data_IF_065918105563
#
_entry.id   IF_065918105563
#
_cell.length_a   1.000
_cell.length_b   1.000
_cell.length_c   1.000
_cell.angle_alpha   90.00
_cell.angle_beta   90.00
_cell.angle_gamma   90.00
#
_symmetry.space_group_name_H-M   'P 1'
#
loop_
_entity.id
_entity.type
_entity.pdbx_description
1 polymer ?
#
# COMPACT_ATOMS: atom_id res chain seq x y z
N UNK A 1 34.44 1.63 0.16
CA UNK A 1 32.35 1.12 -0.46
C UNK A 1 32.97 2.09 -1.59
N UNK A 2 33.18 1.21 -3.00
CA UNK A 2 33.00 1.73 -3.85
C UNK A 2 31.81 2.65 -4.58
N UNK A 3 31.30 4.01 -4.18
CA UNK A 3 29.98 4.78 -4.72
C UNK A 3 29.95 4.42 -6.15
N UNK A 4 31.01 4.91 -6.99
CA UNK A 4 31.55 5.03 -8.29
C UNK A 4 30.95 4.04 -9.15
N UNK A 5 31.33 2.64 -8.29
CA UNK A 5 31.44 1.40 -9.37
C UNK A 5 29.41 1.25 -9.10
N UNK A 6 29.01 1.11 -7.79
CA UNK A 6 27.31 1.04 -7.67
C UNK A 6 26.60 1.87 -8.54
N UNK A 7 27.26 3.87 -8.79
CA UNK A 7 26.72 4.37 -9.53
C UNK A 7 27.13 4.45 -11.44
N UNK A 8 27.79 3.45 -11.71
CA UNK A 8 28.64 2.96 -12.57
C UNK A 8 27.66 2.16 -13.24
N UNK A 9 27.36 1.14 -12.34
CA UNK A 9 25.83 -0.23 -12.26
C UNK A 9 24.75 0.33 -12.84
N UNK A 10 24.80 1.64 -11.68
CA UNK A 10 23.12 2.04 -11.96
C UNK A 10 22.96 2.67 -13.12
N UNK A 11 23.90 3.43 -14.06
CA UNK A 11 23.52 4.02 -15.07
C UNK A 11 23.91 3.18 -15.90
N UNK A 12 24.71 1.77 -16.20
CA UNK A 12 24.85 1.73 -17.44
C UNK A 12 23.40 0.30 -17.72
N UNK A 13 23.16 0.07 -16.54
CA UNK A 13 21.49 -0.86 -15.95
C UNK A 13 20.46 0.48 -16.61
N UNK A 14 20.50 1.47 -17.13
CA UNK A 14 19.74 2.23 -16.96
C UNK A 14 19.64 2.78 -18.71
N UNK A 15 20.33 2.46 -19.62
CA UNK A 15 20.52 2.44 -20.45
C UNK A 15 20.97 1.08 -21.36
N UNK A 16 21.15 0.35 -20.78
CA UNK A 16 21.35 -1.13 -21.36
C UNK A 16 19.93 -1.28 -21.97
N UNK A 17 19.90 -1.88 -23.12
CA UNK A 17 18.22 -1.73 -24.43
C UNK A 17 17.30 -3.07 -23.10
N UNK A 18 16.31 -2.83 -22.57
CA UNK A 18 16.06 -3.63 -21.35
C UNK A 18 15.20 -4.78 -22.78
N UNK A 19 15.84 -5.43 -23.05
CA UNK A 19 15.10 -6.65 -24.17
C UNK A 19 15.44 -7.87 -23.22
N UNK A 20 14.97 -7.79 -22.45
CA UNK A 20 14.09 -9.09 -21.85
C UNK A 20 12.61 -9.04 -20.91
N UNK A 21 12.44 -10.42 -21.81
CA UNK A 21 10.42 -10.75 -21.49
C UNK A 21 10.69 -11.13 -19.82
N UNK A 22 11.62 -11.41 -18.76
CA UNK A 22 12.02 -11.64 -17.92
C UNK A 22 12.20 -10.77 -17.14
N UNK A 23 13.13 -9.82 -17.14
CA UNK A 23 12.68 -8.58 -16.41
C UNK A 23 11.09 -7.55 -16.10
N UNK A 24 10.46 -7.90 -17.25
CA UNK A 24 8.90 -7.54 -17.09
C UNK A 24 8.33 -8.26 -16.28
N UNK A 25 8.38 -9.53 -16.88
CA UNK A 25 7.87 -10.36 -15.80
C UNK A 25 7.69 -10.73 -14.49
N UNK A 26 9.03 -10.24 -14.01
CA UNK A 26 9.48 -9.88 -12.74
C UNK A 26 8.79 -8.86 -11.91
N UNK A 27 8.69 -7.52 -12.84
CA UNK A 27 7.93 -6.62 -12.56
C UNK A 27 6.72 -6.27 -12.10
N UNK A 28 6.17 -7.65 -12.85
CA UNK A 28 4.33 -7.87 -12.99
C UNK A 28 4.56 -8.83 -12.00
N UNK A 29 5.17 -9.67 -11.74
CA UNK A 29 5.21 -10.62 -10.45
C UNK A 29 5.24 -9.92 -9.30
N UNK A 30 5.86 -8.76 -8.78
CA UNK A 30 6.33 -7.77 -7.66
C UNK A 30 5.24 -6.73 -7.60
N UNK A 31 4.54 -6.40 -8.86
CA UNK A 31 3.19 -5.87 -8.69
C UNK A 31 2.05 -6.28 -8.06
N UNK A 32 1.94 -7.89 -8.57
CA UNK A 32 0.80 -8.96 -8.32
C UNK A 32 0.87 -9.37 -7.01
N UNK A 33 2.21 -9.15 -6.48
CA UNK A 33 2.59 -9.32 -4.73
C UNK A 33 2.17 -8.24 -4.15
N UNK A 34 2.12 -6.87 -4.75
CA UNK A 34 1.73 -6.07 -4.03
C UNK A 34 -0.04 -5.79 -3.84
N UNK A 35 -0.48 -6.02 -5.14
CA UNK A 35 -1.57 -5.60 -5.94
C UNK A 35 -2.64 -5.84 -3.94
N UNK A 36 -2.80 -6.99 -3.53
CA UNK A 36 -3.57 -6.98 -2.64
C UNK A 36 -3.37 -6.13 -1.02
N UNK A 37 -2.18 -6.31 -1.16
CA UNK A 37 -2.06 -4.99 0.13
C UNK A 37 -2.50 -3.89 -0.34
N UNK A 38 -2.26 -3.46 -2.07
CA UNK A 38 -2.54 -1.80 -2.01
C UNK A 38 -4.25 -1.72 -1.85
N UNK A 39 -4.41 -2.71 -2.61
CA UNK A 39 -6.08 -2.34 -2.70
C UNK A 39 -6.92 -2.62 -1.42
N UNK A 40 -6.10 -3.47 -0.04
CA UNK A 40 -6.88 -3.43 0.90
C UNK A 40 -6.76 -1.81 1.56
N UNK A 41 -5.61 -1.79 1.55
CA UNK A 41 -5.60 0.00 1.91
C UNK A 41 -5.74 1.18 1.56
N UNK A 42 -6.06 0.97 0.20
CA UNK A 42 -7.08 1.66 -0.39
C UNK A 42 -8.54 1.44 -0.38
N UNK A 43 -8.93 0.83 0.12
CA UNK A 43 -10.58 -0.03 0.43
C UNK A 43 -10.66 0.65 1.87
N UNK A 44 -9.84 0.31 2.70
CA UNK A 44 -10.04 0.44 4.33
C UNK A 44 -9.56 2.16 4.19
N UNK A 45 -9.16 2.88 3.69
CA UNK A 45 -8.55 3.98 4.12
C UNK A 45 -9.87 4.91 3.37
N UNK A 46 -10.31 4.30 2.08
CA UNK A 46 -11.56 4.77 1.46
C UNK A 46 -12.77 5.00 2.80
N UNK A 47 -13.07 3.99 3.00
CA UNK A 47 -14.14 3.85 4.26
C UNK A 47 -14.13 4.36 5.11
N UNK A 48 -12.23 4.34 5.72
CA UNK A 48 -12.26 5.00 7.21
C UNK A 48 -12.25 6.68 6.80
N UNK A 49 -12.20 7.06 5.76
CA UNK A 49 -12.39 8.74 5.32
C UNK A 49 -13.29 9.22 5.29
N UNK A 50 -14.74 7.88 4.53
CA UNK A 50 -15.92 8.60 4.86
C UNK A 50 -16.64 8.87 5.79
N UNK A 51 -16.30 7.46 6.60
CA UNK A 51 -16.61 7.45 8.39
C UNK A 51 -16.15 8.92 9.02
N UNK A 52 -14.80 9.24 8.57
CA UNK A 52 -14.47 10.24 9.49
C UNK A 52 -15.44 11.91 9.17
N UNK A 53 -15.66 11.56 7.78
CA UNK A 53 -16.57 12.67 7.07
C UNK A 53 -17.79 12.59 7.84
N UNK A 54 -18.45 11.38 7.39
CA UNK A 54 -19.80 11.60 8.09
C UNK A 54 -19.85 12.10 9.73
N UNK A 55 -18.89 11.61 10.33
CA UNK A 55 -18.81 11.82 11.68
C UNK A 55 -18.52 13.18 11.72
N UNK A 56 -17.86 13.91 10.80
CA UNK A 56 -17.73 15.41 10.60
C UNK A 56 -19.16 16.03 10.64
N UNK A 57 -19.71 15.49 9.56
CA UNK A 57 -21.41 16.21 9.02
C UNK A 57 -22.13 16.55 10.23
N UNK A 58 -21.91 15.09 11.01
CA UNK A 58 -23.01 15.08 12.32
C UNK A 58 -22.47 15.77 13.20
N UNK A 59 -21.42 16.19 13.18
CA UNK A 59 -20.82 17.24 14.77
C UNK A 59 -21.12 19.04 14.25
N UNK A 60 -21.24 19.30 13.14
CA UNK A 60 -21.79 20.36 12.68
C UNK A 60 -23.27 20.62 12.33
N UNK A 61 -23.93 19.80 12.61
CA UNK A 61 -24.99 19.69 12.82
C UNK A 61 -25.66 20.03 11.16
N UNK A 62 -25.07 19.55 9.92
CA UNK A 62 -25.31 19.59 8.92
C UNK A 62 -26.31 18.31 8.22
N UNK A 63 -26.32 17.51 9.33
CA UNK A 63 -27.58 16.52 9.00
C UNK A 63 -28.34 15.89 10.35
N UNK A 64 -27.57 16.75 10.89
CA UNK A 64 -28.84 16.30 12.42
C UNK A 64 -29.44 17.74 13.20
N UNK A 65 -30.28 17.23 14.35
CA UNK A 65 -31.27 18.14 14.40
C UNK A 65 -30.54 19.32 15.70
N UNK A 66 -29.94 19.35 16.06
CA UNK A 66 -28.61 20.61 16.53
C UNK A 66 -28.58 20.36 18.05
N UNK A 67 -28.58 18.57 18.27
CA UNK A 67 -28.78 17.94 19.39
C UNK A 67 -27.17 18.25 19.92
N UNK A 68 -27.20 18.30 21.24
CA UNK A 68 -26.32 17.63 21.92
C UNK A 68 -25.74 15.61 21.75
N UNK A 69 -26.81 15.20 21.61
CA UNK A 69 -26.44 13.76 21.32
C UNK A 69 -25.99 13.32 19.62
N UNK A 70 -26.14 14.12 18.60
CA UNK A 70 -25.50 14.01 17.28
C UNK A 70 -24.45 14.41 17.63
N UNK A 71 -23.72 15.55 18.03
CA UNK A 71 -22.50 16.05 18.27
C UNK A 71 -21.81 14.87 18.88
N UNK A 72 -22.04 14.10 20.13
CA UNK A 72 -21.35 12.90 20.69
C UNK A 72 -20.98 11.70 19.82
N UNK A 73 -22.45 11.55 19.10
CA UNK A 73 -22.20 10.40 18.45
C UNK A 73 -21.31 10.97 17.66
N UNK A 74 -21.50 11.56 16.49
CA UNK A 74 -20.25 12.40 15.58
C UNK A 74 -19.05 12.28 15.78
N UNK A 75 -18.92 12.87 17.16
CA UNK A 75 -17.39 12.60 16.79
C UNK A 75 -16.76 11.24 17.38
N UNK A 76 -17.71 10.38 18.19
CA UNK A 76 -17.43 8.92 18.28
C UNK A 76 -16.76 8.24 16.70
N UNK A 77 -17.55 8.32 15.98
CA UNK A 77 -18.00 7.79 14.77
C UNK A 77 -16.54 8.95 14.20
N UNK A 78 -16.25 9.93 14.11
CA UNK A 78 -15.35 10.79 13.74
C UNK A 78 -13.73 9.99 14.14
N UNK A 79 -13.92 9.45 15.24
CA UNK A 79 -12.63 8.85 16.11
C UNK A 79 -12.35 7.58 15.47
N UNK A 80 -13.31 7.26 15.34
CA UNK A 80 -13.27 5.29 14.83
C UNK A 80 -12.56 5.61 13.19
N UNK A 81 -12.92 6.59 12.99
CA UNK A 81 -13.04 7.19 11.54
C UNK A 81 -10.99 7.12 10.74
N UNK A 82 -10.35 8.07 11.86
CA UNK A 82 -9.29 8.01 12.35
C UNK A 82 -8.04 7.10 12.83
N UNK A 83 -8.84 6.18 13.83
CA UNK A 83 -8.60 5.10 14.44
C UNK A 83 -7.88 4.14 12.99
N UNK A 84 -9.11 4.12 12.06
CA UNK A 84 -8.89 3.46 10.93
C UNK A 84 -7.54 3.71 10.35
N UNK A 85 -7.79 5.09 9.77
CA UNK A 85 -6.65 5.54 9.28
C UNK A 85 -5.60 5.12 9.84
N UNK A 86 -5.26 5.32 10.95
CA UNK A 86 -4.26 5.25 12.35
C UNK A 86 -3.78 3.78 11.94
N UNK A 87 -4.29 2.72 12.00
CA UNK A 87 -4.07 1.71 11.76
C UNK A 87 -3.99 0.91 10.45
N UNK A 88 -4.33 1.57 9.34
CA UNK A 88 -3.95 0.88 7.82
C UNK A 88 -2.47 1.04 7.76
N UNK A 89 -1.63 1.43 8.03
CA UNK A 89 0.00 1.75 8.15
C UNK A 89 0.42 0.44 8.21
N UNK A 90 -0.02 0.12 9.81
CA UNK A 90 1.16 -1.20 10.28
C UNK A 90 0.44 -2.20 9.61
N UNK A 91 -1.02 -2.29 9.59
CA UNK A 91 -2.16 -3.50 8.67
C UNK A 91 -1.07 -3.70 6.89
N UNK A 92 -0.68 -2.59 6.59
CA UNK A 92 -0.32 -2.36 5.00
C UNK A 92 0.82 -3.00 5.00
N UNK A 93 1.77 -3.10 5.64
CA UNK A 93 3.30 -3.40 5.86
C UNK A 93 2.88 -4.92 6.45
N UNK A 94 1.93 -5.59 6.95
CA UNK A 94 1.91 -6.47 7.65
C UNK A 94 1.67 -7.89 5.99
N UNK A 95 0.26 -6.96 5.62
CA UNK A 95 0.47 -7.74 4.17
C UNK A 95 0.88 -7.41 3.54
N UNK A 96 1.86 -6.34 3.04
CA UNK A 96 3.05 -6.20 2.14
C UNK A 96 4.02 -7.40 2.51
N UNK A 97 4.49 -8.13 3.75
CA UNK A 97 5.42 -8.85 4.11
C UNK A 97 4.39 -10.44 3.58
N UNK A 98 3.22 -10.64 3.75
CA UNK A 98 2.80 -11.80 3.76
C UNK A 98 2.84 -12.33 2.14
N UNK A 99 2.36 -11.00 1.33
CA UNK A 99 2.70 -11.15 0.02
C UNK A 99 3.38 -11.58 -1.07
N UNK A 100 4.71 -10.58 -0.35
CA UNK A 100 6.00 -10.65 -0.51
C UNK A 100 6.43 -12.32 -0.23
N UNK A 101 6.45 -13.07 0.99
CA UNK A 101 5.99 -13.95 1.42
C UNK A 101 5.58 -15.36 0.34
N UNK A 102 4.62 -14.85 -0.08
CA UNK A 102 3.67 -16.11 -1.21
C UNK A 102 4.07 -15.65 -2.16
N UNK A 103 4.65 -15.00 -3.04
CA UNK A 103 5.40 -15.28 -4.39
C UNK A 103 7.49 -15.05 -4.18
N UNK A 104 7.44 -15.17 -2.68
CA UNK A 104 9.15 -15.65 -2.70
C UNK A 104 9.45 -16.23 -3.50
N UNK A 105 9.02 -17.55 -3.10
CA UNK A 105 9.84 -18.53 -3.99
C UNK A 105 9.98 -18.84 -5.72
N UNK A 106 8.53 -18.00 -6.13
CA UNK A 106 8.39 -18.17 -7.97
C UNK A 106 9.68 -16.89 -7.94
N UNK A 107 9.52 -15.72 -7.38
CA UNK A 107 10.42 -14.20 -7.65
C UNK A 107 11.67 -14.93 -7.73
N UNK A 108 12.23 -15.84 -6.59
CA UNK A 108 13.51 -16.57 -6.41
C UNK A 108 13.75 -17.59 -7.36
N UNK A 109 13.12 -18.22 -8.08
CA UNK A 109 13.32 -19.00 -8.98
C UNK A 109 13.47 -18.76 -10.31
N UNK A 110 12.31 -17.58 -10.69
CA UNK A 110 12.80 -16.72 -11.89
C UNK A 110 14.38 -16.18 -11.58
N UNK A 111 14.60 -15.41 -10.72
CA UNK A 111 15.88 -14.73 -10.26
C UNK A 111 17.10 -15.60 -10.62
N UNK A 112 17.44 -16.79 -9.97
CA UNK A 112 18.15 -17.79 -10.01
C UNK A 112 18.25 -18.41 -11.80
N UNK A 113 16.98 -18.65 -12.70
CA UNK A 113 17.06 -18.72 -13.59
C UNK A 113 17.71 -17.52 -15.36
N UNK A 114 17.46 -16.17 -14.37
CA UNK A 114 17.84 -15.02 -14.96
C UNK A 114 19.24 -15.05 -14.56
N UNK A 115 19.82 -15.76 -13.62
CA UNK A 115 21.42 -15.25 -13.17
C UNK A 115 22.35 -16.10 -13.80
N UNK A 116 21.35 -17.27 -14.33
CA UNK A 116 22.57 -18.91 -14.83
C UNK A 116 22.37 -19.98 -13.94
N UNK A 117 22.09 -19.49 -12.62
CA UNK A 117 22.41 -20.60 -11.78
C UNK A 117 21.76 -22.17 -11.79
#
# INVERSE_FOLDING_TARGET
MNTDKIYAEHLANEYAPKDDSKVIALRKLDARAKLPATVFTYSVGIVSALIAGVGMCLSMDVIGSGSLASFVLGVIIGLIGLAGMGINYPIYKKMLAKGKRKYAFEIMELAKEISGE
#
